data_IF_980980291986
#
_entry.id   IF_980980291986
#
_cell.length_a   1.000
_cell.length_b   1.000
_cell.length_c   1.000
_cell.angle_alpha   90.00
_cell.angle_beta   90.00
_cell.angle_gamma   90.00
#
_symmetry.space_group_name_H-M   'P 1'
#
loop_
_entity.id
_entity.type
_entity.pdbx_description
1 polymer ?
#
# COMPACT_ATOMS: atom_id res chain seq x y z
N UNK A 1 0.52 -11.96 -1.71
CA UNK A 1 2.12 -11.98 -1.12
C UNK A 1 2.83 -11.35 0.19
N UNK A 2 2.44 -12.18 1.53
CA UNK A 2 3.19 -11.31 2.45
C UNK A 2 4.08 -10.39 2.40
N UNK A 3 5.02 -9.41 2.60
CA UNK A 3 5.98 -8.47 2.19
C UNK A 3 7.05 -9.26 3.41
N UNK A 4 6.83 -10.15 4.25
CA UNK A 4 7.75 -11.00 5.13
C UNK A 4 8.14 -12.33 3.92
N UNK A 5 7.36 -12.20 3.17
CA UNK A 5 7.85 -13.24 2.39
C UNK A 5 8.68 -12.85 1.21
N UNK A 6 8.70 -12.05 0.63
CA UNK A 6 9.59 -11.15 -0.49
C UNK A 6 10.45 -11.12 0.20
N UNK A 7 10.49 -10.03 0.95
CA UNK A 7 11.76 -10.19 1.88
C UNK A 7 13.04 -10.92 2.31
N UNK A 8 11.97 -12.23 2.54
CA UNK A 8 13.04 -13.53 2.83
C UNK A 8 13.49 -14.22 1.50
N UNK A 9 13.10 -13.87 0.51
CA UNK A 9 13.27 -14.80 -0.91
C UNK A 9 14.72 -13.76 -1.54
N UNK A 10 14.68 -11.98 -0.78
CA UNK A 10 15.29 -11.17 -1.24
C UNK A 10 16.46 -11.38 -1.21
N UNK A 11 16.47 -11.98 0.61
CA UNK A 11 17.99 -12.04 0.97
C UNK A 11 18.24 -13.14 0.61
N UNK A 12 17.86 -14.50 0.46
CA UNK A 12 18.33 -15.64 0.34
C UNK A 12 18.73 -15.51 -1.71
N UNK A 13 18.36 -14.90 -2.30
CA UNK A 13 19.01 -14.69 -3.97
C UNK A 13 20.25 -13.47 -3.14
N UNK A 14 20.02 -12.65 -2.82
CA UNK A 14 21.10 -11.52 -2.55
C UNK A 14 22.53 -12.60 -1.98
N UNK A 15 22.27 -13.17 -0.76
CA UNK A 15 23.31 -14.01 -0.18
C UNK A 15 24.08 -15.29 -1.32
N UNK A 16 23.16 -15.70 -2.40
CA UNK A 16 23.71 -16.69 -2.82
C UNK A 16 24.65 -15.85 -3.97
N UNK A 17 23.91 -14.68 -4.79
CA UNK A 17 24.98 -13.63 -5.48
C UNK A 17 26.19 -13.21 -5.20
N UNK A 18 26.15 -13.22 -3.60
CA UNK A 18 27.25 -12.41 -2.75
C UNK A 18 28.57 -13.66 -3.10
N UNK A 19 27.80 -14.81 -2.65
CA UNK A 19 28.73 -15.54 -2.80
C UNK A 19 29.25 -16.48 -4.40
N UNK A 20 28.73 -15.92 -5.04
CA UNK A 20 28.80 -16.32 -6.52
C UNK A 20 30.52 -15.01 -6.81
N UNK A 21 30.01 -14.30 -6.33
CA UNK A 21 31.01 -12.83 -6.92
C UNK A 21 32.35 -13.27 -5.93
N UNK A 22 32.23 -13.35 -4.82
CA UNK A 22 33.82 -13.99 -4.21
C UNK A 22 34.29 -15.01 -4.75
N UNK A 23 33.64 -16.19 -5.22
CA UNK A 23 34.07 -17.53 -5.92
C UNK A 23 34.82 -16.84 -7.07
N UNK A 24 33.92 -16.32 -7.70
CA UNK A 24 34.76 -15.65 -9.12
C UNK A 24 35.96 -15.06 -9.10
N UNK A 25 35.66 -14.10 -8.10
CA UNK A 25 36.80 -13.51 -7.29
C UNK A 25 38.17 -14.53 -7.21
N UNK A 26 37.93 -15.26 -6.09
CA UNK A 26 39.05 -15.87 -6.07
C UNK A 26 39.55 -17.15 -7.78
N UNK A 27 38.36 -17.40 -8.66
CA UNK A 27 38.82 -18.63 -9.26
C UNK A 27 39.61 -17.37 -10.27
N UNK A 28 39.80 -16.03 -10.42
CA UNK A 28 39.99 -15.45 -11.63
C UNK A 28 41.37 -15.14 -11.01
N UNK A 29 41.51 -15.06 -9.55
CA UNK A 29 42.78 -14.59 -9.25
C UNK A 29 42.96 -13.46 -9.52
N UNK A 30 42.37 -12.49 -8.65
CA UNK A 30 41.71 -11.08 -9.20
C UNK A 30 42.83 -10.80 -7.97
N UNK A 31 44.07 -10.18 -7.49
CA UNK A 31 44.36 -9.59 -6.07
C UNK A 31 44.04 -8.12 -5.95
N UNK A 32 43.83 -7.18 -6.77
CA UNK A 32 43.45 -5.92 -6.22
C UNK A 32 42.11 -6.13 -5.06
N UNK A 33 42.30 -5.73 -3.98
CA UNK A 33 41.26 -5.06 -3.19
C UNK A 33 40.60 -4.45 -3.09
N UNK A 34 40.92 -3.28 -3.88
CA UNK A 34 40.01 -2.20 -4.59
C UNK A 34 39.35 -2.60 -5.10
N UNK A 35 39.66 -3.36 -6.78
CA UNK A 35 38.49 -3.61 -7.35
C UNK A 35 37.45 -4.64 -6.77
N UNK A 36 37.48 -5.80 -6.11
CA UNK A 36 36.57 -6.21 -5.60
C UNK A 36 35.92 -5.38 -4.40
N UNK A 37 36.37 -4.43 -3.21
CA UNK A 37 35.37 -3.28 -2.78
C UNK A 37 34.58 -2.40 -3.95
N UNK A 38 35.18 -2.48 -4.82
CA UNK A 38 34.42 -0.98 -5.80
C UNK A 38 33.32 -2.22 -6.43
N UNK A 39 33.48 -3.36 -6.74
CA UNK A 39 32.53 -4.71 -7.49
C UNK A 39 31.19 -4.49 -6.50
N UNK A 40 31.78 -4.94 -5.04
CA UNK A 40 30.69 -5.20 -4.32
C UNK A 40 30.10 -3.72 -3.76
N UNK A 41 30.34 -2.73 -3.78
CA UNK A 41 29.59 -1.49 -3.26
C UNK A 41 28.04 -1.24 -4.74
N UNK A 42 29.17 -1.42 -6.31
CA UNK A 42 28.12 -1.74 -7.25
C UNK A 42 27.03 -2.62 -7.10
N UNK A 43 27.95 -3.59 -6.89
CA UNK A 43 26.74 -4.56 -6.53
C UNK A 43 25.74 -4.22 -5.82
N UNK A 44 25.70 -4.22 -4.50
CA UNK A 44 24.93 -3.66 -3.34
C UNK A 44 23.73 -2.73 -3.86
N UNK A 45 24.18 -1.47 -4.83
CA UNK A 45 23.44 -0.64 -5.15
C UNK A 45 22.78 -1.00 -6.10
N UNK A 46 23.47 -1.64 -7.15
CA UNK A 46 22.27 -2.31 -8.18
C UNK A 46 21.40 -2.62 -7.62
N UNK A 47 21.43 -3.67 -6.65
CA UNK A 47 20.41 -5.00 -6.28
C UNK A 47 19.55 -4.33 -5.38
N UNK A 48 19.79 -3.05 -4.25
CA UNK A 48 19.22 -1.92 -3.88
C UNK A 48 17.88 -2.09 -4.86
N UNK A 49 18.26 -1.03 -5.73
CA UNK A 49 18.01 -0.08 -6.84
C UNK A 49 16.47 -1.16 -7.62
N UNK A 50 17.29 -2.71 -8.28
CA UNK A 50 16.16 -3.74 -8.36
C UNK A 50 14.73 -4.61 -7.50
N UNK A 51 15.59 -4.39 -6.28
CA UNK A 51 14.47 -4.23 -5.03
C UNK A 51 13.47 -3.39 -4.92
N UNK A 52 14.17 -2.25 -5.38
CA UNK A 52 13.17 -1.34 -4.85
C UNK A 52 11.73 -0.81 -6.19
N UNK A 53 12.65 -1.48 -7.24
CA UNK A 53 11.82 -1.57 -8.44
C UNK A 53 10.69 -2.31 -8.54
N UNK A 54 11.13 -3.73 -8.36
CA UNK A 54 10.02 -5.19 -8.04
C UNK A 54 9.01 -4.90 -6.89
N UNK A 55 9.71 -3.98 -5.63
CA UNK A 55 8.95 -3.56 -4.86
C UNK A 55 6.98 -3.17 -5.38
N UNK A 56 7.65 -1.33 -5.99
CA UNK A 56 6.90 -0.71 -6.29
C UNK A 56 5.62 -1.39 -7.32
N UNK A 57 6.68 -2.10 -8.26
CA UNK A 57 5.83 -3.23 -9.34
C UNK A 57 5.00 -4.45 -9.01
N UNK A 58 5.03 -4.60 -7.79
CA UNK A 58 4.15 -5.65 -6.89
C UNK A 58 2.99 -5.03 -6.22
N UNK A 59 3.43 -3.62 -5.59
CA UNK A 59 2.20 -3.07 -4.82
C UNK A 59 1.49 -2.25 -5.88
N UNK A 60 1.88 -1.91 -7.16
CA UNK A 60 1.14 -1.14 -8.04
C UNK A 60 0.50 -2.21 -8.75
N UNK A 61 0.94 -3.55 -8.82
CA UNK A 61 -0.23 -4.64 -9.41
C UNK A 61 -1.07 -5.41 -8.87
N UNK A 62 -0.75 -4.98 -7.22
CA UNK A 62 -1.93 -5.81 -6.50
C UNK A 62 -3.06 -4.63 -6.04
N UNK A 63 -2.49 -3.20 -6.10
CA UNK A 63 -3.28 -2.19 -5.48
C UNK A 63 -4.18 -2.12 -7.52
N UNK A 64 -3.56 -2.36 -8.17
CA UNK A 64 -4.45 -2.31 -9.29
C UNK A 64 -5.92 -2.83 -9.68
N UNK A 65 -6.10 -4.05 -8.97
CA UNK A 65 -7.43 -5.27 -8.67
C UNK A 65 -8.06 -4.51 -8.01
N UNK A 66 -7.78 -3.54 -6.48
CA UNK A 66 -8.89 -3.43 -5.44
C UNK A 66 -9.14 -1.51 -6.10
N UNK A 67 -8.65 -0.45 -6.87
CA UNK A 67 -8.69 0.54 -7.94
C UNK A 67 -9.63 0.10 -8.89
N UNK A 68 -9.21 -0.62 -9.67
CA UNK A 68 -10.35 -1.34 -10.52
C UNK A 68 -12.28 -1.35 -9.76
N UNK A 69 -12.06 -2.65 -8.95
CA UNK A 69 -13.26 -2.61 -8.61
C UNK A 69 -13.82 -1.28 -7.60
N UNK A 70 -13.46 -0.66 -6.97
CA UNK A 70 -13.48 0.64 -6.27
C UNK A 70 -14.26 1.30 -7.12
N UNK A 71 -13.71 1.78 -8.34
CA UNK A 71 -13.44 2.52 -9.61
C UNK A 71 -14.85 2.81 -10.06
N UNK A 72 -15.29 0.74 -10.12
CA UNK A 72 -16.50 0.68 -10.63
C UNK A 72 -17.61 1.04 -9.63
N UNK A 73 -17.45 0.62 -8.15
CA UNK A 73 -18.28 1.25 -7.31
C UNK A 73 -18.61 2.64 -7.34
N UNK A 74 -17.80 3.01 -7.00
CA UNK A 74 -17.72 4.44 -6.99
C UNK A 74 -18.38 5.55 -8.56
N UNK A 75 -18.50 4.77 -9.51
CA UNK A 75 -19.24 5.54 -10.81
C UNK A 75 -20.74 4.86 -10.82
N UNK A 76 -20.56 3.72 -9.88
CA UNK A 76 -22.15 3.07 -9.67
C UNK A 76 -23.13 3.98 -9.11
N UNK A 77 -22.42 4.55 -7.94
CA UNK A 77 -22.81 5.28 -6.36
C UNK A 77 -23.11 6.62 -7.57
N UNK A 78 -22.34 7.58 -8.04
CA UNK A 78 -22.36 8.69 -8.79
C UNK A 78 -23.30 8.70 -9.77
N UNK A 79 -23.74 7.38 -10.23
CA UNK A 79 -24.98 7.51 -11.24
C UNK A 79 -26.29 7.49 -10.49
N UNK A 80 -26.46 6.78 -9.34
CA UNK A 80 -27.72 6.21 -8.39
C UNK A 80 -27.66 7.39 -7.22
N UNK A 81 -27.39 7.64 -6.66
CA UNK A 81 -26.84 8.75 -5.34
C UNK A 81 -27.51 7.61 -4.64
N UNK A 82 -27.34 6.26 -4.83
CA UNK A 82 -27.57 5.18 -3.68
C UNK A 82 -26.83 5.50 -2.67
N UNK A 83 -27.27 5.69 -1.51
CA UNK A 83 -25.89 5.89 -0.19
C UNK A 83 -25.74 4.03 0.47
N UNK A 84 -26.85 3.46 0.49
CA UNK A 84 -27.01 2.05 0.86
C UNK A 84 -26.37 0.74 -0.28
N UNK A 85 -26.88 1.15 -0.96
CA UNK A 85 -26.33 0.04 -2.22
C UNK A 85 -24.75 0.64 -2.30
N UNK A 86 -24.21 1.69 -2.09
CA UNK A 86 -22.57 2.19 -1.90
C UNK A 86 -22.09 1.49 -1.01
N UNK A 87 -22.41 1.93 0.20
CA UNK A 87 -21.68 1.14 1.58
C UNK A 87 -22.39 -0.42 1.17
N UNK A 88 -23.11 -1.29 1.05
CA UNK A 88 -23.14 -2.53 0.92
C UNK A 88 -21.91 -3.42 -0.21
N UNK A 89 -22.18 -2.65 -0.95
CA UNK A 89 -20.76 -2.68 -2.03
C UNK A 89 -19.34 -2.39 -1.92
N UNK A 90 -19.03 -1.22 -0.89
CA UNK A 90 -18.09 -1.38 -0.50
C UNK A 90 -17.53 -2.44 0.68
N UNK A 91 -18.77 -2.77 1.23
CA UNK A 91 -18.50 -3.39 2.65
C UNK A 91 -18.08 -5.20 1.98
N UNK A 92 -18.56 -5.54 1.07
CA UNK A 92 -18.61 -6.54 0.31
C UNK A 92 -17.21 -6.98 -0.87
N UNK A 93 -16.95 -5.64 -1.05
CA UNK A 93 -15.37 -5.88 -2.00
C UNK A 93 -14.42 -7.17 -1.54
N UNK A 94 -13.91 -8.04 -2.65
CA UNK A 94 -13.23 -8.97 -2.71
C UNK A 94 -12.24 -8.80 -2.58
N UNK A 95 -11.24 -7.21 -2.97
CA UNK A 95 -9.83 -7.14 -3.18
C UNK A 95 -9.83 -6.07 -1.70
N UNK A 96 -8.61 -6.20 -0.55
CA UNK A 96 -8.52 -5.36 0.20
C UNK A 96 -7.56 -4.29 -0.23
N UNK A 97 -7.45 -3.07 -0.13
CA UNK A 97 -6.49 -2.14 -0.24
C UNK A 97 -5.18 -2.67 0.16
N UNK A 98 -4.24 -2.46 -0.33
CA UNK A 98 -2.78 -2.65 0.24
C UNK A 98 -1.69 -1.83 0.73
N UNK A 99 -1.95 -0.53 -0.22
CA UNK A 99 -0.95 0.49 0.76
C UNK A 99 -2.08 1.19 1.92
N UNK A 100 -1.09 2.09 2.29
CA UNK A 100 -1.74 3.01 3.45
C UNK A 100 -2.45 4.23 2.99
N UNK A 101 -2.18 4.39 1.81
CA UNK A 101 -3.07 5.82 1.02
C UNK A 101 -4.41 5.56 0.61
N UNK A 102 -4.28 3.72 -0.22
CA UNK A 102 -5.50 3.48 -0.60
C UNK A 102 -6.12 2.92 0.60
N UNK A 103 -6.06 2.26 1.36
CA UNK A 103 -6.72 2.18 2.71
C UNK A 103 -7.46 3.47 3.13
N UNK A 104 -7.02 4.65 3.66
CA UNK A 104 -7.31 5.66 3.85
C UNK A 104 -8.61 6.13 3.03
N UNK A 105 -8.18 5.78 1.89
CA UNK A 105 -9.16 6.66 0.60
C UNK A 105 -10.32 5.72 0.66
N UNK A 106 -10.57 4.18 1.21
CA UNK A 106 -11.26 3.46 1.20
C UNK A 106 -11.82 3.50 2.35
N UNK A 107 -11.26 3.82 3.74
CA UNK A 107 -12.17 3.85 4.95
C UNK A 107 -12.39 5.52 5.31
N UNK A 108 -11.96 6.29 3.96
CA UNK A 108 -12.83 7.86 4.20
C UNK A 108 -14.41 7.63 3.77
N UNK A 109 -14.11 6.76 1.82
CA UNK A 109 -15.34 5.72 1.36
C UNK A 109 -16.18 5.57 2.22
N UNK A 110 -16.03 4.68 3.07
CA UNK A 110 -16.99 3.60 3.94
C UNK A 110 -17.06 4.34 5.10
N UNK A 111 -17.07 5.72 5.71
CA UNK A 111 -17.43 6.57 6.63
C UNK A 111 -18.49 7.27 6.11
N UNK A 112 -17.94 8.26 4.99
CA UNK A 112 -18.99 8.90 4.12
C UNK A 112 -19.94 7.66 3.64
N UNK A 113 -19.95 6.84 3.40
CA UNK A 113 -21.04 5.51 2.96
C UNK A 113 -21.95 5.32 4.19
N UNK A 114 -21.04 4.99 5.29
CA UNK A 114 -22.14 4.83 6.91
C UNK A 114 -23.24 5.95 7.27
N UNK A 115 -22.25 6.90 7.10
CA UNK A 115 -23.14 8.66 7.73
C UNK A 115 -24.32 8.50 6.80
N UNK A 116 -23.82 8.55 5.59
CA UNK A 116 -25.34 9.04 4.83
C UNK A 116 -26.11 7.88 4.86
N UNK A 117 -26.08 6.58 5.69
CA UNK A 117 -26.85 5.47 5.72
C UNK A 117 -27.14 5.59 6.51
N UNK A 118 -26.88 6.78 7.94
CA UNK A 118 -27.56 6.67 9.22
C UNK A 118 -26.58 6.08 10.30
N UNK A 119 -25.81 5.35 10.00
CA UNK A 119 -24.57 4.78 10.85
C UNK A 119 -23.90 5.38 11.10
N UNK A 120 -23.79 6.38 11.89
CA UNK A 120 -22.84 7.71 12.45
C UNK A 120 -21.94 6.69 13.49
N UNK A 121 -22.33 5.55 13.95
CA UNK A 121 -21.22 4.86 14.86
C UNK A 121 -20.31 4.32 13.92
N UNK A 122 -20.76 3.69 13.50
CA UNK A 122 -20.01 2.65 11.97
C UNK A 122 -18.79 3.89 11.32
N UNK A 123 -19.17 4.82 10.91
CA UNK A 123 -18.72 5.64 10.41
C UNK A 123 -17.51 7.19 11.10
N UNK A 124 -18.21 7.27 12.27
CA UNK A 124 -16.47 7.34 13.07
C UNK A 124 -15.46 5.97 13.61
N UNK A 125 -15.49 4.92 13.73
CA UNK A 125 -14.95 3.95 13.24
C UNK A 125 -14.53 3.59 12.57
N UNK A 126 -14.85 4.20 11.31
CA UNK A 126 -13.77 3.68 9.94
C UNK A 126 -12.71 5.15 9.73
N UNK A 127 -13.32 6.52 10.75
CA UNK A 127 -12.50 7.18 10.14
C UNK A 127 -11.66 6.85 11.60
N UNK A 128 -11.28 6.46 12.85
CA UNK A 128 -10.44 5.61 13.46
C UNK A 128 -9.06 4.79 13.24
N UNK A 129 -9.99 4.23 12.23
CA UNK A 129 -9.10 3.31 11.08
C UNK A 129 -7.83 3.87 10.64
N UNK A 130 -8.48 5.18 10.14
CA UNK A 130 -7.34 5.60 9.10
C UNK A 130 -5.79 6.23 10.14
N UNK A 131 -4.57 5.73 9.00
CA UNK A 131 -4.14 6.28 9.69
C UNK A 131 -2.51 7.18 8.51
N UNK A 132 -2.18 8.49 9.10
CA UNK A 132 -1.75 9.09 8.40
C UNK A 132 -0.99 10.28 9.24
N UNK A 133 -0.01 11.22 8.95
CA UNK A 133 1.00 12.08 9.17
C UNK A 133 0.63 13.42 7.96
N UNK A 134 -0.47 13.13 7.07
CA UNK A 134 -0.43 13.97 6.40
C UNK A 134 -1.33 15.11 6.96
N UNK A 135 -0.94 16.41 7.14
CA UNK A 135 -1.72 17.70 7.65
C UNK A 135 -3.58 17.41 7.15
N UNK A 136 -3.21 17.65 5.55
CA UNK A 136 -4.52 18.21 5.11
C UNK A 136 -5.51 16.52 5.16
N UNK A 137 -4.95 15.43 5.09
CA UNK A 137 -6.15 14.67 5.35
C UNK A 137 -6.28 14.34 6.85
N UNK A 138 -5.39 14.91 8.01
CA UNK A 138 -5.93 15.05 9.19
C UNK A 138 -7.43 15.55 9.53
N UNK A 139 -6.96 17.23 8.54
CA UNK A 139 -7.98 17.73 8.77
C UNK A 139 -9.28 17.58 8.05
N UNK A 140 -9.20 17.07 7.05
CA UNK A 140 -10.42 16.58 6.24
C UNK A 140 -11.17 15.32 7.46
N UNK A 141 -10.54 14.35 8.07
CA UNK A 141 -10.77 13.11 9.41
C UNK A 141 -11.44 14.80 10.24
N UNK A 142 -10.66 15.33 10.08
CA UNK A 142 -11.37 16.61 11.33
C UNK A 142 -13.04 16.80 10.70
N UNK A 143 -12.60 17.52 10.16
CA UNK A 143 -14.07 18.04 9.62
C UNK A 143 -15.09 17.00 9.14
N UNK A 144 -14.46 15.72 8.95
CA UNK A 144 -16.01 14.89 8.57
C UNK A 144 -16.27 14.55 9.56
N UNK A 145 -15.36 14.14 10.85
CA UNK A 145 -15.60 14.17 12.64
C UNK A 145 -16.55 14.88 13.05
N UNK A 146 -16.70 16.52 12.64
CA UNK A 146 -17.51 17.15 13.18
C UNK A 146 -18.79 17.48 12.43
N UNK A 147 -19.02 16.59 11.14
CA UNK A 147 -20.02 17.03 10.18
C UNK A 147 -20.80 15.61 11.24
N UNK A 148 -20.05 14.45 11.38
CA UNK A 148 -21.16 13.44 11.80
C UNK A 148 -21.65 13.58 13.02
N UNK A 149 -21.03 13.97 14.13
CA UNK A 149 -21.16 14.48 15.21
C UNK A 149 -21.87 15.71 15.33
N UNK A 150 -21.94 16.89 15.05
CA UNK A 150 -22.86 17.98 14.85
C UNK A 150 -24.52 17.73 14.12
N UNK A 151 -24.50 16.31 13.33
CA UNK A 151 -25.90 15.78 12.75
C UNK A 151 -26.47 14.89 13.42
N UNK A 152 -25.93 14.69 15.14
CA UNK A 152 -26.03 13.73 16.07
C UNK A 152 -26.84 15.04 17.09
N UNK A 153 -27.39 16.13 16.60
CA UNK A 153 -28.43 16.89 17.56
C UNK A 153 -29.88 16.52 17.01
#
# INVERSE_FOLDING_TARGET
MKKNKLDKVYLIVFLILEFIIIVLFEYFDIPDIKIFIITQVIFVILFSVVYFLITLFIEKMISRKFCVEYNKIMREYQKTDDAKVFYDKLKNMKEQPVTQDIKNTYFLSMATAAYKNGENKEALEYLDMMQTDDEHILKVIEDERKTITGSAK
#
